data_IF_478937522332
#
_entry.id   IF_478937522332
#
_cell.length_a   1.000
_cell.length_b   1.000
_cell.length_c   1.000
_cell.angle_alpha   90.00
_cell.angle_beta   90.00
_cell.angle_gamma   90.00
#
_symmetry.space_group_name_H-M   'P 1'
#
loop_
_entity.id
_entity.type
_entity.pdbx_description
1 polymer ?
#
# COMPACT_ATOMS: atom_id res chain seq x y z
N UNK A 1 14.33 20.80 15.48
CA UNK A 1 13.83 19.58 14.68
C UNK A 1 13.80 17.97 16.03
N UNK A 2 14.75 18.47 16.76
CA UNK A 2 15.14 17.10 17.65
C UNK A 2 14.12 17.02 18.83
N UNK A 3 13.78 18.32 19.77
CA UNK A 3 12.62 18.22 20.69
C UNK A 3 11.19 17.67 20.39
N UNK A 4 10.78 17.74 19.06
CA UNK A 4 9.40 17.15 18.63
C UNK A 4 9.61 15.91 18.53
N UNK A 5 10.65 15.53 18.02
CA UNK A 5 10.75 13.57 17.86
C UNK A 5 10.85 12.85 19.10
N UNK A 6 11.39 13.66 20.39
CA UNK A 6 11.55 13.67 21.43
C UNK A 6 10.56 13.16 22.39
N UNK A 7 9.92 13.94 21.95
CA UNK A 7 8.93 14.22 23.56
C UNK A 7 7.08 14.09 22.85
N UNK A 8 6.67 14.65 21.32
CA UNK A 8 5.54 14.71 20.48
C UNK A 8 5.23 13.37 20.69
N UNK A 9 6.46 12.62 19.79
CA UNK A 9 5.84 11.43 19.50
C UNK A 9 5.70 9.84 19.79
N UNK A 10 6.37 9.85 20.97
CA UNK A 10 6.15 9.23 22.63
C UNK A 10 5.16 9.71 22.98
N UNK A 11 4.26 10.76 23.06
CA UNK A 11 3.21 10.93 23.45
C UNK A 11 1.90 10.37 22.40
N UNK A 12 2.36 10.57 21.44
CA UNK A 12 1.10 10.18 20.60
C UNK A 12 1.33 8.69 20.29
N UNK A 13 1.97 7.46 20.67
CA UNK A 13 2.43 6.32 21.10
C UNK A 13 1.03 5.32 21.52
N UNK A 14 0.72 6.55 22.62
CA UNK A 14 0.04 6.17 24.09
C UNK A 14 -1.59 6.00 23.22
N UNK A 15 -1.58 6.69 21.89
CA UNK A 15 -3.24 6.85 21.29
C UNK A 15 -3.09 5.80 20.03
N UNK A 16 -2.83 6.11 18.99
CA UNK A 16 -2.96 5.57 18.15
C UNK A 16 -1.59 5.41 17.02
N UNK A 17 -0.37 5.98 17.87
CA UNK A 17 1.12 6.03 17.28
C UNK A 17 1.29 7.41 16.23
N UNK A 18 2.32 7.63 15.73
CA UNK A 18 2.46 8.79 15.56
C UNK A 18 2.23 8.84 14.02
N UNK A 19 1.89 10.11 13.61
CA UNK A 19 1.42 10.28 12.08
C UNK A 19 2.77 9.96 11.08
N UNK A 20 2.75 9.15 10.15
CA UNK A 20 3.75 9.37 8.89
C UNK A 20 4.43 10.58 8.00
N UNK A 21 5.46 10.56 8.97
CA UNK A 21 6.46 12.35 8.35
C UNK A 21 7.85 11.60 8.08
N UNK A 22 8.32 11.87 7.16
CA UNK A 22 10.08 12.07 6.64
C UNK A 22 10.14 10.97 6.36
N UNK A 23 11.28 9.99 6.82
CA UNK A 23 11.89 8.82 6.89
C UNK A 23 11.95 8.13 7.57
N UNK A 24 12.83 6.68 7.43
CA UNK A 24 12.67 5.66 8.58
C UNK A 24 11.51 4.90 9.11
N UNK A 25 10.66 4.89 8.32
CA UNK A 25 9.38 3.85 8.67
C UNK A 25 9.17 2.69 7.67
N UNK A 26 8.16 1.85 8.66
CA UNK A 26 7.91 0.49 7.58
C UNK A 26 6.15 0.38 7.72
N UNK A 27 6.13 0.67 6.51
CA UNK A 27 4.36 0.11 6.20
C UNK A 27 4.04 -0.76 5.28
N UNK A 28 2.34 -1.62 5.76
CA UNK A 28 2.25 -2.57 5.25
C UNK A 28 1.78 -2.29 4.10
N UNK A 29 2.05 -3.16 2.95
CA UNK A 29 1.68 -2.97 1.47
C UNK A 29 -0.09 -2.85 1.32
N UNK A 30 -0.29 -3.63 1.92
CA UNK A 30 -1.97 -3.38 1.84
C UNK A 30 -2.71 -2.18 2.17
N UNK A 31 -2.06 -2.02 3.52
CA UNK A 31 -2.01 -0.13 3.99
C UNK A 31 -2.09 0.74 3.17
N UNK A 32 -0.56 0.61 2.14
CA UNK A 32 -0.29 1.54 1.07
C UNK A 32 -1.20 1.47 0.01
N UNK A 33 -1.59 0.22 -0.18
CA UNK A 33 -3.09 0.05 -1.71
C UNK A 33 -4.20 0.53 -1.09
N UNK A 34 -4.32 0.88 0.54
CA UNK A 34 -5.64 1.63 0.56
C UNK A 34 -6.89 0.27 1.15
N UNK A 35 -6.47 -1.03 2.05
CA UNK A 35 -7.02 -1.56 2.51
C UNK A 35 -7.26 -1.13 3.79
N UNK A 36 -8.25 -1.69 4.46
CA UNK A 36 -8.54 -1.12 5.95
C UNK A 36 -8.01 -2.44 6.72
N UNK A 37 -7.49 -2.30 8.34
CA UNK A 37 -7.00 -3.45 8.62
C UNK A 37 -8.43 -4.62 8.81
N UNK A 38 -7.64 -5.75 9.16
CA UNK A 38 -8.52 -6.97 9.45
C UNK A 38 -9.16 -6.79 10.52
N UNK A 39 -10.53 -6.52 10.58
CA UNK A 39 -11.52 -6.16 11.48
C UNK A 39 -12.22 -5.07 11.46
N UNK A 40 -11.78 -4.11 10.46
CA UNK A 40 -13.32 -3.45 9.94
C UNK A 40 -14.05 -3.91 8.30
N UNK A 41 -15.19 -3.70 8.72
CA UNK A 41 -16.16 -4.03 7.30
C UNK A 41 -16.56 -3.50 6.25
N UNK A 42 -14.97 -2.85 5.56
CA UNK A 42 -15.03 -2.43 4.41
C UNK A 42 -13.31 -2.57 4.21
N UNK A 43 -14.06 -3.27 2.48
CA UNK A 43 -13.29 -3.73 1.13
C UNK A 43 -12.08 -4.65 1.33
N UNK A 44 -11.93 -5.70 1.76
CA UNK A 44 -10.71 -6.76 1.39
C UNK A 44 -10.27 -6.78 -0.02
N UNK A 45 -9.49 -6.48 -0.50
CA UNK A 45 -8.93 -6.94 -2.65
C UNK A 45 -9.10 -8.06 -2.73
N UNK A 46 -9.50 -8.49 -1.97
CA UNK A 46 -9.67 -10.25 -2.36
C UNK A 46 -11.30 -10.22 -3.01
N UNK A 47 -12.35 -9.39 -2.41
CA UNK A 47 -13.60 -9.15 -2.82
C UNK A 47 -13.84 -8.43 -4.44
N UNK A 48 -12.83 -7.66 -4.65
CA UNK A 48 -13.28 -6.55 -5.40
C UNK A 48 -12.99 -7.26 -6.91
N UNK A 49 -14.58 -6.58 -7.83
CA UNK A 49 -14.32 -6.84 -9.05
C UNK A 49 -13.06 -6.84 -9.93
N UNK A 50 -12.53 -7.95 -10.96
CA UNK A 50 -10.72 -7.71 -11.49
C UNK A 50 -11.54 -6.31 -12.31
N UNK A 51 -12.30 -5.64 -12.55
CA UNK A 51 -12.43 -4.46 -13.68
C UNK A 51 -12.03 -3.17 -12.75
N UNK A 52 -12.66 -2.96 -11.12
CA UNK A 52 -12.26 -2.02 -10.47
C UNK A 52 -11.04 -2.20 -9.93
N UNK A 53 -10.21 -3.61 -9.71
CA UNK A 53 -8.81 -4.13 -9.47
C UNK A 53 -7.95 -3.30 -10.73
N UNK A 54 -8.10 -3.70 -11.88
CA UNK A 54 -7.67 -3.06 -13.10
C UNK A 54 -7.56 -1.56 -13.28
N UNK A 55 -8.61 -0.73 -12.64
CA UNK A 55 -9.01 1.07 -12.87
C UNK A 55 -7.73 1.30 -11.90
N UNK A 56 -7.41 0.86 -10.47
CA UNK A 56 -7.27 0.92 -9.72
C UNK A 56 -5.55 0.86 -9.85
N UNK A 57 -4.75 -0.52 -10.11
CA UNK A 57 -3.39 -0.88 -10.32
C UNK A 57 -2.74 -1.24 -11.86
N UNK A 58 -3.93 -0.64 -12.64
CA UNK A 58 -3.67 -0.68 -14.15
C UNK A 58 -3.68 -1.98 -14.46
N UNK A 59 -2.33 -2.56 -16.04
CA UNK A 59 -2.95 -3.41 -16.70
C UNK A 59 -2.32 -4.48 -17.11
N UNK A 60 -0.74 -4.56 -15.68
CA UNK A 60 -0.51 -5.82 -15.32
C UNK A 60 -1.41 -6.71 -14.62
N UNK A 61 -1.78 -7.59 -15.19
CA UNK A 61 -1.87 -9.03 -14.63
C UNK A 61 -1.32 -10.22 -13.70
N UNK A 62 0.10 -9.83 -13.60
CA UNK A 62 0.91 -10.19 -12.83
C UNK A 62 1.35 -9.61 -11.56
N UNK A 63 1.08 -7.86 -11.60
CA UNK A 63 1.10 -6.99 -10.89
C UNK A 63 -0.60 -7.18 -9.71
N UNK A 64 -1.77 -7.50 -10.73
CA UNK A 64 -3.08 -7.55 -10.19
C UNK A 64 -2.95 -8.84 -9.32
N UNK A 65 -2.95 -9.95 -9.59
CA UNK A 65 -2.45 -11.08 -9.65
C UNK A 65 -1.69 -11.57 -7.87
N UNK A 66 -0.72 -10.47 -7.65
CA UNK A 66 0.43 -10.08 -6.88
C UNK A 66 -0.97 -9.72 -5.45
N UNK A 67 -1.45 -8.56 -5.89
CA UNK A 67 -2.29 -8.07 -4.55
C UNK A 67 -3.32 -8.71 -4.23
N UNK A 68 -3.76 -9.73 -5.24
CA UNK A 68 -4.82 -10.70 -4.74
C UNK A 68 -4.43 -11.57 -3.48
N UNK A 69 -3.02 -12.04 -4.17
CA UNK A 69 -2.54 -12.74 -3.31
C UNK A 69 -1.67 -12.17 -2.00
N UNK A 70 -1.92 -10.89 -1.66
CA UNK A 70 -1.60 -10.29 -0.33
C UNK A 70 -2.33 -10.74 0.76
N UNK A 71 -4.03 -10.92 0.80
CA UNK A 71 -4.30 -11.00 2.21
C UNK A 71 -4.03 -12.45 2.17
N UNK A 72 -4.25 -13.55 1.00
CA UNK A 72 -4.02 -14.93 1.58
C UNK A 72 -3.16 -15.70 2.72
N UNK A 73 -2.05 -15.31 3.06
CA UNK A 73 -1.33 -15.63 4.09
C UNK A 73 -0.82 -17.09 3.08
N UNK A 74 -1.16 -17.49 1.83
CA UNK A 74 -1.30 -18.82 1.55
C UNK A 74 0.07 -19.23 1.66
N UNK A 75 0.60 -20.23 2.45
CA UNK A 75 2.30 -20.98 1.95
C UNK A 75 1.67 -21.73 0.27
N UNK A 76 3.18 -21.32 -0.34
CA UNK A 76 2.94 -21.51 -1.57
C UNK A 76 2.45 -23.12 -1.92
N UNK A 77 1.57 -23.74 -2.35
CA UNK A 77 1.05 -25.10 -2.79
C UNK A 77 2.44 -25.75 -3.40
N UNK A 78 3.37 -26.63 -2.43
CA UNK A 78 4.82 -26.74 -3.02
C UNK A 78 5.51 -26.46 -2.57
N UNK A 79 6.45 -26.60 -1.23
CA UNK A 79 7.70 -26.50 -1.17
C UNK A 79 8.54 -27.33 -2.02
N UNK A 80 8.53 -27.56 -3.13
CA UNK A 80 9.52 -27.81 -4.08
C UNK A 80 9.67 -26.66 -5.09
N UNK A 81 10.67 -25.92 -4.83
CA UNK A 81 11.62 -25.50 -5.53
C UNK A 81 10.78 -23.85 -5.69
N UNK A 82 10.88 -23.13 -4.55
CA UNK A 82 10.51 -21.59 -4.58
C UNK A 82 11.11 -20.53 -5.31
N UNK A 83 11.11 -20.46 -6.42
CA UNK A 83 11.85 -18.96 -6.73
C UNK A 83 10.45 -18.12 -6.20
N UNK A 84 10.33 -17.39 -5.71
CA UNK A 84 9.81 -16.23 -5.65
C UNK A 84 9.33 -15.45 -6.69
N UNK A 85 7.75 -15.17 -6.72
CA UNK A 85 7.39 -15.02 -8.23
C UNK A 85 7.65 -13.71 -8.37
N UNK A 86 9.06 -13.19 -8.43
CA UNK A 86 9.60 -11.97 -8.77
C UNK A 86 8.98 -11.85 -10.10
N UNK A 87 8.20 -10.55 -10.30
CA UNK A 87 7.61 -9.93 -11.77
C UNK A 87 9.02 -10.47 -12.60
N UNK A 88 8.69 -10.82 -14.22
CA UNK A 88 9.32 -11.02 -14.96
C UNK A 88 10.06 -9.98 -14.83
N UNK A 89 11.01 -9.76 -15.50
CA UNK A 89 11.47 -8.47 -15.65
C UNK A 89 11.10 -7.86 -16.67
N UNK A 90 10.34 -8.02 -17.56
CA UNK A 90 9.38 -7.40 -18.50
C UNK A 90 8.18 -6.62 -18.26
N UNK A 91 7.35 -7.53 -17.31
CA UNK A 91 6.84 -6.46 -15.95
C UNK A 91 6.73 -5.77 -14.90
N UNK A 92 8.22 -6.02 -14.59
CA UNK A 92 9.26 -4.50 -14.07
C UNK A 92 9.05 -3.53 -14.54
N UNK A 93 9.46 -3.68 -15.90
CA UNK A 93 9.97 -2.72 -17.13
C UNK A 93 8.59 -2.12 -17.54
N UNK A 94 7.14 -2.39 -17.58
CA UNK A 94 6.34 -1.83 -17.89
C UNK A 94 5.25 -1.26 -17.04
N UNK A 95 5.60 -1.91 -15.33
CA UNK A 95 5.32 -1.09 -14.20
C UNK A 95 5.88 -0.01 -13.78
N UNK A 96 7.21 0.05 -14.06
CA UNK A 96 8.11 1.29 -13.94
C UNK A 96 7.77 2.01 -14.65
N UNK A 97 7.45 1.71 -15.59
CA UNK A 97 7.54 3.36 -17.05
C UNK A 97 6.32 4.48 -16.70
N UNK A 98 6.82 5.10 -17.11
CA UNK A 98 6.02 6.90 -16.69
C UNK A 98 4.82 6.85 -17.52
N UNK A 99 4.28 6.02 -18.29
CA UNK A 99 3.24 5.86 -18.59
C UNK A 99 2.32 4.91 -18.16
N UNK A 100 2.32 3.82 -17.16
CA UNK A 100 1.79 3.19 -16.28
C UNK A 100 0.93 3.51 -15.23
N UNK A 101 1.12 4.78 -14.95
CA UNK A 101 0.13 5.62 -13.97
C UNK A 101 -1.03 5.97 -14.69
N UNK A 102 -0.87 6.73 -15.92
CA UNK A 102 -1.65 7.27 -16.69
C UNK A 102 -3.00 6.56 -16.87
N UNK A 103 -4.17 7.13 -16.34
CA UNK A 103 -5.62 6.62 -16.28
C UNK A 103 -5.76 5.62 -15.16
N UNK A 104 -4.74 5.42 -14.39
CA UNK A 104 -4.96 4.29 -13.24
C UNK A 104 -5.27 5.64 -11.73
N UNK A 105 -5.17 4.31 -10.68
CA UNK A 105 -5.54 4.81 -9.48
C UNK A 105 -4.28 5.10 -8.75
N UNK A 106 -3.02 5.24 -9.40
CA UNK A 106 -1.93 5.53 -8.65
C UNK A 106 -1.90 6.65 -8.40
N UNK A 107 -1.18 7.31 -6.98
CA UNK A 107 -1.55 8.64 -6.73
C UNK A 107 -3.54 9.20 -6.10
N UNK A 108 -3.76 8.38 -6.37
CA UNK A 108 -4.87 9.16 -5.57
C UNK A 108 -6.21 7.99 -5.03
N UNK A 109 -5.88 6.60 -5.54
CA UNK A 109 -6.59 5.36 -4.51
C UNK A 109 -5.37 4.64 -4.21
N UNK A 110 -3.91 4.51 -4.87
CA UNK A 110 -3.46 3.15 -4.41
C UNK A 110 -1.65 4.77 -4.34
N UNK A 111 -0.88 4.05 -2.98
CA UNK A 111 -0.01 4.39 -3.37
C UNK A 111 0.09 5.78 -2.35
N UNK A 112 1.52 6.11 -2.52
CA UNK A 112 1.44 7.91 -2.00
C UNK A 112 0.80 8.77 -3.06
N UNK A 113 -0.15 9.78 -1.97
CA UNK A 113 -1.13 11.17 -2.46
C UNK A 113 -0.25 11.87 -3.27
N UNK A 114 -0.55 11.82 -4.33
CA UNK A 114 0.11 13.18 -5.43
C UNK A 114 -0.51 14.13 -5.44
N UNK A 115 0.48 15.18 -5.77
CA UNK A 115 -0.58 16.78 -5.68
C UNK A 115 -0.22 17.23 -4.32
N UNK A 116 0.20 17.31 -3.47
CA UNK A 116 0.70 17.58 -2.35
C UNK A 116 2.46 17.66 -1.96
N UNK A 117 2.53 18.60 -1.39
CA UNK A 117 4.10 18.94 -0.92
C UNK A 117 4.58 18.05 0.15
N UNK A 118 3.65 17.32 0.94
CA UNK A 118 3.71 17.08 2.20
C UNK A 118 3.12 15.98 1.76
N UNK A 119 3.57 14.87 0.85
CA UNK A 119 2.51 14.05 0.62
C UNK A 119 2.21 12.63 1.48
N UNK A 120 3.70 12.57 2.51
CA UNK A 120 4.10 11.80 3.14
C UNK A 120 2.99 11.94 4.70
N UNK A 121 3.10 13.00 4.82
CA UNK A 121 1.77 13.42 5.86
C UNK A 121 0.64 12.62 5.91
N UNK A 122 -0.13 13.24 4.18
CA UNK A 122 -1.63 13.31 3.81
C UNK A 122 -1.54 11.69 3.10
N UNK A 123 -0.62 11.34 3.33
CA UNK A 123 -0.52 9.72 3.13
C UNK A 123 -0.72 9.01 4.52
N UNK A 124 -0.12 9.37 5.25
CA UNK A 124 0.32 8.98 6.85
C UNK A 124 -1.48 9.00 7.13
N UNK A 125 -1.83 10.69 7.34
CA UNK A 125 -2.93 10.82 8.09
C UNK A 125 -4.54 9.88 7.13
N UNK A 126 -4.80 10.06 6.01
CA UNK A 126 -5.90 9.75 5.06
C UNK A 126 -5.82 8.52 4.95
N UNK A 127 -4.79 7.69 4.59
CA UNK A 127 -4.65 5.99 4.62
C UNK A 127 -4.25 5.08 5.22
N UNK A 128 -4.08 6.00 6.55
CA UNK A 128 -3.82 4.95 7.71
C UNK A 128 -4.23 5.69 8.73
N UNK A 129 -4.07 6.77 9.62
CA UNK A 129 -5.02 7.28 10.25
C UNK A 129 -6.70 7.05 10.50
N UNK A 130 -7.10 7.68 9.12
CA UNK A 130 -8.31 7.62 8.62
C UNK A 130 -9.02 6.22 8.77
N UNK A 131 -8.61 5.47 8.47
CA UNK A 131 -8.86 3.59 7.97
C UNK A 131 -8.55 2.78 9.17
N UNK A 132 -8.37 3.66 9.89
CA UNK A 132 -8.06 2.31 11.66
C UNK A 132 -6.32 1.66 11.18
N UNK A 133 -5.82 1.91 11.02
CA UNK A 133 -4.53 1.30 10.56
C UNK A 133 -3.75 2.38 11.90
N UNK A 134 -2.69 1.39 12.64
CA UNK A 134 -1.86 1.82 13.51
C UNK A 134 -0.72 1.19 13.41
#
# INVERSE_FOLDING_TARGET
>A
MHAVRQTRWFGQDGLRGPILSGTGFYVRRDALYGATPAGGHTESFCSMEAGELARRFGHSDHLVASVRNLHQQQPPPSAAGGRRRLLLPHDATLVASCAYEKGTGWGDQVGFMYHSVVEDYFTGYRRFFSRGWT
#
